data_IF_397149674003
#
_entry.id   IF_397149674003
#
_cell.length_a   1.000
_cell.length_b   1.000
_cell.length_c   1.000
_cell.angle_alpha   90.00
_cell.angle_beta   90.00
_cell.angle_gamma   90.00
#
_symmetry.space_group_name_H-M   'P 1'
#
loop_
_entity.id
_entity.type
_entity.pdbx_description
1 polymer ?
#
# COMPACT_ATOMS: atom_id res chain seq x y z
N UNK A 1 7.95 -0.53 6.77
CA UNK A 1 8.09 0.64 7.22
C UNK A 1 9.03 0.92 5.91
N UNK A 2 9.87 0.53 5.75
CA UNK A 2 11.57 0.54 4.62
C UNK A 2 10.32 0.72 2.88
N UNK A 3 9.54 -0.17 3.06
CA UNK A 3 8.68 -0.47 1.70
C UNK A 3 7.79 1.07 0.95
N UNK A 4 6.90 1.35 2.50
CA UNK A 4 6.21 2.52 1.83
C UNK A 4 6.79 3.74 2.17
N UNK A 5 7.87 3.72 3.13
CA UNK A 5 8.35 5.24 3.99
C UNK A 5 9.36 5.37 3.64
N UNK A 6 10.43 4.00 2.79
CA UNK A 6 11.70 4.66 2.37
C UNK A 6 12.86 4.53 3.73
N UNK A 7 13.95 4.02 3.39
CA UNK A 7 14.72 3.93 4.77
C UNK A 7 15.31 5.20 5.13
N UNK A 8 15.31 6.39 5.05
CA UNK A 8 15.88 7.37 5.63
C UNK A 8 14.83 7.73 6.67
N UNK A 9 13.47 7.22 6.77
CA UNK A 9 12.42 7.68 7.85
C UNK A 9 13.08 6.81 9.13
N UNK A 10 13.90 6.15 9.53
CA UNK A 10 14.47 5.60 10.24
C UNK A 10 15.12 6.80 11.17
N UNK A 11 15.90 7.36 11.05
CA UNK A 11 16.63 8.70 11.13
C UNK A 11 16.13 9.42 12.01
N UNK A 12 15.06 10.16 11.35
CA UNK A 12 14.20 11.57 12.03
C UNK A 12 13.49 10.75 12.72
N UNK A 13 13.04 9.49 12.85
CA UNK A 13 12.47 8.78 14.47
C UNK A 13 12.58 8.15 15.17
N UNK A 14 14.07 7.71 15.14
CA UNK A 14 15.42 7.49 15.99
C UNK A 14 15.66 9.09 16.97
N UNK A 15 16.09 9.87 16.13
CA UNK A 15 16.52 11.26 16.75
C UNK A 15 15.21 11.71 17.33
N UNK A 16 14.12 12.05 16.81
CA UNK A 16 13.05 12.55 17.55
C UNK A 16 13.09 11.50 18.83
N UNK A 17 12.70 10.08 18.55
CA UNK A 17 12.50 9.78 20.25
C UNK A 17 13.88 9.72 20.78
N UNK A 18 14.73 9.62 20.58
CA UNK A 18 16.11 10.10 21.44
C UNK A 18 15.96 11.28 22.18
N UNK A 19 15.17 12.64 21.27
CA UNK A 19 15.42 13.76 22.07
C UNK A 19 13.87 14.08 22.56
N UNK A 20 13.16 13.28 22.64
CA UNK A 20 11.85 13.05 23.40
C UNK A 20 11.95 12.43 24.99
N UNK A 21 12.59 11.49 24.75
CA UNK A 21 12.83 10.56 25.77
C UNK A 21 13.95 11.30 26.61
N UNK A 22 14.88 12.54 26.26
CA UNK A 22 15.38 13.33 27.44
C UNK A 22 14.81 14.27 27.95
N UNK A 23 13.34 14.81 27.42
CA UNK A 23 12.98 16.23 27.58
C UNK A 23 11.55 15.26 27.82
N UNK A 24 11.10 14.12 29.17
CA UNK A 24 10.08 13.73 29.21
C UNK A 24 8.89 14.71 29.50
N UNK A 25 9.22 16.43 29.94
CA UNK A 25 8.08 17.33 30.53
C UNK A 25 7.56 17.73 29.03
N UNK A 26 8.07 17.35 27.96
CA UNK A 26 7.22 17.97 26.08
C UNK A 26 6.97 16.78 26.16
N UNK A 27 5.37 16.82 26.39
CA UNK A 27 3.86 16.28 26.95
C UNK A 27 3.72 16.19 25.32
N UNK A 28 4.07 17.41 23.95
CA UNK A 28 3.45 17.21 22.86
C UNK A 28 4.40 16.06 22.43
N UNK A 29 5.75 16.28 22.38
CA UNK A 29 6.50 14.88 22.14
C UNK A 29 6.28 13.84 22.11
N UNK A 30 6.00 13.90 23.31
CA UNK A 30 5.54 12.05 23.89
C UNK A 30 4.67 11.92 23.30
N UNK A 31 4.03 12.59 22.99
CA UNK A 31 2.09 12.07 22.68
C UNK A 31 2.05 11.27 21.23
N UNK A 32 3.48 12.52 20.21
CA UNK A 32 3.35 11.56 19.33
C UNK A 32 4.41 10.54 18.85
N UNK A 33 5.69 10.25 20.04
CA UNK A 33 6.30 9.08 20.08
C UNK A 33 5.43 8.10 20.81
N UNK A 34 4.52 8.19 21.73
CA UNK A 34 3.82 7.17 22.19
C UNK A 34 2.48 7.00 21.10
N UNK A 35 2.22 7.76 20.31
CA UNK A 35 1.06 7.07 19.88
C UNK A 35 1.79 6.59 18.04
N UNK A 36 2.92 6.70 17.53
CA UNK A 36 3.88 6.14 16.70
C UNK A 36 4.06 4.62 17.43
N UNK A 37 5.17 4.72 18.45
CA UNK A 37 5.67 3.00 18.80
C UNK A 37 3.96 2.52 19.64
N UNK A 38 2.69 2.76 20.46
CA UNK A 38 2.03 2.38 20.29
C UNK A 38 1.46 1.63 19.30
N UNK A 39 0.69 2.23 18.03
CA UNK A 39 0.54 1.94 16.94
C UNK A 39 1.27 0.81 16.42
N UNK A 40 2.58 0.74 16.36
CA UNK A 40 4.01 -0.05 16.28
C UNK A 40 3.34 -1.53 16.85
N UNK A 41 3.75 -1.04 18.20
CA UNK A 41 3.76 -2.56 19.27
C UNK A 41 2.23 -2.85 19.50
N UNK A 42 1.08 -2.36 19.24
CA UNK A 42 0.01 -3.27 19.03
C UNK A 42 -0.12 -3.67 17.50
N UNK A 43 0.62 -3.60 16.85
CA UNK A 43 -0.06 -4.28 15.46
C UNK A 43 1.23 -5.04 15.33
N UNK A 44 2.40 -5.24 16.60
CA UNK A 44 3.32 -6.37 16.36
C UNK A 44 2.96 -7.67 16.73
N UNK A 45 1.82 -7.21 18.25
CA UNK A 45 1.18 -8.23 18.63
C UNK A 45 0.30 -9.19 17.49
N UNK A 46 -0.65 -8.87 16.87
CA UNK A 46 -1.47 -9.30 15.81
C UNK A 46 -1.23 -10.40 14.96
N UNK A 47 -1.94 -11.17 15.49
CA UNK A 47 -1.74 -12.75 14.26
C UNK A 47 -1.65 -12.22 13.05
N UNK A 48 -2.03 -11.58 12.11
CA UNK A 48 -2.18 -11.13 10.90
C UNK A 48 -1.32 -9.96 10.02
N UNK A 49 -0.13 -9.66 9.55
CA UNK A 49 0.78 -8.72 9.70
C UNK A 49 0.51 -8.45 8.43
N UNK A 50 -0.40 -7.32 8.35
CA UNK A 50 -0.82 -6.65 7.25
C UNK A 50 0.13 -5.08 7.13
N UNK A 51 0.39 -4.60 5.82
CA UNK A 51 1.47 -3.46 5.57
C UNK A 51 0.52 -2.23 5.86
N UNK A 52 -0.60 -2.08 5.74
CA UNK A 52 -1.80 -1.18 5.63
C UNK A 52 -2.19 -0.55 7.36
N UNK A 53 -1.37 -1.38 8.26
CA UNK A 53 -1.51 -1.05 9.35
C UNK A 53 -0.07 0.72 9.61
N UNK A 54 0.79 0.53 9.05
CA UNK A 54 1.22 1.25 9.72
C UNK A 54 0.52 2.78 8.28
N UNK A 55 -0.31 2.73 7.94
CA UNK A 55 -1.32 4.41 7.72
C UNK A 55 -1.75 4.85 9.06
N UNK A 56 -1.96 4.07 9.81
CA UNK A 56 -2.31 4.62 10.96
C UNK A 56 -1.67 5.54 11.97
N UNK A 57 -0.19 4.90 11.79
CA UNK A 57 0.95 5.63 12.21
C UNK A 57 1.66 6.88 11.78
N UNK A 58 0.95 6.86 10.21
CA UNK A 58 1.32 7.63 9.29
C UNK A 58 1.42 9.44 9.50
N UNK A 59 0.21 9.89 10.13
CA UNK A 59 0.16 10.89 10.58
C UNK A 59 1.39 11.67 11.78
N UNK A 60 1.75 10.53 12.69
CA UNK A 60 2.84 11.22 13.19
C UNK A 60 3.84 11.39 12.81
N UNK A 61 4.38 10.23 11.99
CA UNK A 61 5.57 10.05 11.31
C UNK A 61 5.81 11.26 10.58
N UNK A 62 4.49 11.86 9.70
CA UNK A 62 5.17 13.22 8.96
C UNK A 62 5.48 14.13 9.91
N UNK A 63 4.82 14.30 10.68
CA UNK A 63 4.70 15.28 12.02
C UNK A 63 5.83 15.14 12.28
N UNK A 64 6.77 14.10 12.89
CA UNK A 64 8.35 13.65 13.10
C UNK A 64 9.24 14.14 12.17
N UNK A 65 9.07 13.87 10.81
CA UNK A 65 9.42 14.40 9.69
C UNK A 65 9.56 15.67 9.81
N UNK A 66 8.62 16.53 9.38
CA UNK A 66 8.82 18.00 9.31
C UNK A 66 9.71 18.43 10.47
N UNK A 67 8.93 18.24 11.91
CA UNK A 67 9.82 18.66 12.93
C UNK A 67 11.72 18.36 12.53
N UNK A 68 11.94 17.68 12.59
CA UNK A 68 13.28 16.51 12.20
C UNK A 68 13.55 17.55 10.98
N UNK A 69 12.87 18.00 9.91
CA UNK A 69 13.68 18.48 8.73
C UNK A 69 14.01 19.98 9.19
N UNK A 70 12.77 20.67 9.99
CA UNK A 70 13.52 21.97 10.62
C UNK A 70 14.35 22.27 11.58
N UNK A 71 14.74 21.13 12.48
CA UNK A 71 15.75 21.24 13.51
C UNK A 71 17.32 20.95 12.49
N UNK A 72 17.37 19.93 11.59
CA UNK A 72 18.45 19.80 11.14
C UNK A 72 18.86 21.15 9.58
N UNK A 73 17.71 21.79 9.75
CA UNK A 73 17.91 22.89 8.84
C UNK A 73 18.65 24.39 9.96
N UNK A 74 18.01 24.07 11.08
CA UNK A 74 18.61 25.33 12.01
C UNK A 74 20.04 24.58 12.80
N UNK A 75 20.21 23.67 12.35
CA UNK A 75 21.48 22.71 13.03
C UNK A 75 22.56 23.34 11.95
N UNK A 76 22.28 22.85 10.77
CA UNK A 76 23.07 23.38 9.72
C UNK A 76 23.48 24.67 9.49
N UNK A 77 22.81 26.21 9.51
CA UNK A 77 22.70 27.11 10.29
C UNK A 77 23.89 27.33 11.07
N UNK A 78 23.78 26.90 12.46
CA UNK A 78 24.36 26.68 13.53
C UNK A 78 25.94 26.03 13.52
N UNK A 79 25.79 24.99 12.90
CA UNK A 79 27.14 24.60 12.78
C UNK A 79 27.72 24.22 11.26
N UNK A 80 28.63 25.43 10.71
CA UNK A 80 28.72 25.50 9.70
C UNK A 80 29.92 24.34 8.80
N UNK A 81 30.48 23.93 9.21
CA UNK A 81 31.33 22.60 9.55
C UNK A 81 30.17 21.47 8.71
N UNK A 82 29.21 21.69 9.13
CA UNK A 82 28.10 20.21 8.51
C UNK A 82 27.61 20.73 7.82
N UNK A 83 27.49 21.64 7.28
CA UNK A 83 26.49 22.36 7.05
C UNK A 83 25.49 21.66 5.57
N UNK A 84 26.68 21.15 4.64
CA UNK A 84 26.19 20.75 3.42
C UNK A 84 25.48 19.22 4.11
N UNK A 85 26.18 18.45 4.63
CA UNK A 85 25.56 16.92 4.93
C UNK A 85 24.42 17.35 5.67
N UNK A 86 24.25 18.36 6.93
CA UNK A 86 22.81 18.30 6.94
C UNK A 86 21.48 19.02 5.95
N UNK A 87 22.19 19.87 5.48
CA UNK A 87 21.10 20.00 4.14
C UNK A 87 20.84 19.22 3.08
N UNK A 88 22.37 17.82 2.97
CA UNK A 88 21.63 17.01 2.19
C UNK A 88 20.94 16.05 2.93
N UNK A 89 20.71 16.00 4.14
CA UNK A 89 20.30 14.77 5.12
C UNK A 89 18.71 15.53 4.76
N UNK A 90 18.29 17.15 4.92
CA UNK A 90 17.45 17.56 4.79
C UNK A 90 16.40 17.05 4.06
N UNK A 91 16.84 17.64 2.63
CA UNK A 91 16.50 17.38 1.34
C UNK A 91 16.62 15.87 1.00
N UNK A 92 17.33 15.15 1.57
CA UNK A 92 17.43 13.48 1.39
C UNK A 92 15.74 13.10 1.66
N UNK A 93 15.41 13.71 3.22
CA UNK A 93 13.56 13.32 3.28
C UNK A 93 12.53 13.76 2.39
N UNK A 94 12.84 14.62 1.54
CA UNK A 94 12.18 15.30 0.50
C UNK A 94 12.10 14.13 -0.94
N UNK A 95 13.77 14.29 -1.35
CA UNK A 95 13.41 13.95 -2.65
C UNK A 95 13.79 12.54 -2.66
N UNK A 96 13.97 11.30 -1.84
CA UNK A 96 13.91 10.04 -1.96
C UNK A 96 12.28 9.77 -1.69
N UNK A 97 11.46 10.60 -0.45
CA UNK A 97 10.34 9.67 -1.00
C UNK A 97 9.64 10.01 -2.53
N UNK A 98 9.88 11.47 -3.03
CA UNK A 98 9.46 11.53 -4.57
C UNK A 98 10.26 10.42 -5.33
N UNK A 99 11.20 10.05 -5.38
CA UNK A 99 12.22 9.08 -6.57
C UNK A 99 11.37 7.65 -6.24
N UNK A 100 11.15 7.59 -5.58
CA UNK A 100 10.22 5.99 -4.67
C UNK A 100 8.86 6.17 -5.63
N UNK A 101 8.19 7.40 -5.06
CA UNK A 101 7.00 7.35 -5.84
C UNK A 101 6.90 7.32 -7.50
N UNK A 102 8.16 8.29 -7.86
CA UNK A 102 8.15 7.99 -9.40
C UNK A 102 8.25 6.75 -9.95
N UNK A 103 9.15 6.17 -9.11
CA UNK A 103 9.57 4.42 -9.65
C UNK A 103 9.11 3.71 -9.05
N UNK A 104 7.19 4.32 -8.52
CA UNK A 104 6.81 2.80 -8.51
C UNK A 104 5.79 2.71 -9.08
N UNK A 105 5.20 4.37 -9.23
CA UNK A 105 4.03 4.66 -10.54
C UNK A 105 4.37 4.12 -11.82
N UNK A 106 5.80 4.07 -12.11
CA UNK A 106 6.42 3.74 -13.54
C UNK A 106 6.05 4.84 -15.08
N UNK A 107 5.89 5.98 -14.73
CA UNK A 107 5.22 6.51 -15.32
C UNK A 107 5.36 6.53 -17.07
N UNK A 108 6.21 6.43 -17.27
CA UNK A 108 7.05 6.05 -18.56
C UNK A 108 6.78 4.82 -19.10
N UNK A 109 6.73 3.65 -18.40
CA UNK A 109 6.36 1.86 -18.63
C UNK A 109 5.33 1.76 -19.61
N UNK A 110 4.69 2.08 -20.13
CA UNK A 110 4.16 1.65 -21.69
C UNK A 110 3.43 0.31 -21.19
N UNK A 111 4.33 -0.22 -20.61
CA UNK A 111 4.29 -1.99 -20.78
C UNK A 111 2.63 -3.01 -20.08
N UNK A 112 2.33 -1.78 -18.77
CA UNK A 112 1.75 -2.25 -18.11
C UNK A 112 0.11 -2.03 -18.36
N UNK A 113 -0.14 -1.07 -19.32
CA UNK A 113 -1.46 -0.72 -18.79
C UNK A 113 -2.84 -1.15 -20.17
N UNK A 114 -2.53 -1.87 -21.24
CA UNK A 114 -3.26 -2.67 -22.08
C UNK A 114 -3.05 -4.18 -21.90
N UNK A 115 -3.15 -4.76 -20.54
CA UNK A 115 -3.48 -5.98 -20.56
C UNK A 115 -4.98 -6.64 -20.99
N UNK A 116 -4.45 -7.42 -22.47
CA UNK A 116 -5.10 -7.76 -23.17
C UNK A 116 -6.84 -8.81 -22.13
N UNK A 117 -6.15 -9.08 -21.29
CA UNK A 117 -7.36 -9.52 -20.11
C UNK A 117 -8.43 -8.82 -19.40
N UNK A 118 -7.85 -7.54 -19.06
CA UNK A 118 -8.83 -6.95 -18.82
C UNK A 118 -9.86 -5.87 -19.68
N UNK A 119 -9.45 -5.82 -20.75
CA UNK A 119 -10.34 -5.66 -21.99
C UNK A 119 -11.59 -6.58 -22.12
N UNK A 120 -10.69 -7.90 -21.99
CA UNK A 120 -12.00 -8.66 -22.34
C UNK A 120 -12.64 -9.39 -21.23
N UNK A 121 -12.46 -9.06 -19.76
CA UNK A 121 -13.43 -8.69 -18.99
C UNK A 121 -14.31 -7.43 -18.95
N UNK A 122 -14.12 -6.57 -19.31
CA UNK A 122 -14.54 -5.39 -19.88
C UNK A 122 -15.64 -5.46 -21.31
N UNK A 123 -14.79 -5.92 -21.26
CA UNK A 123 -16.16 -7.08 -23.00
C UNK A 123 -17.47 -7.44 -22.56
N UNK A 124 -16.90 -8.40 -21.31
CA UNK A 124 -17.92 -9.58 -20.39
C UNK A 124 -18.58 -8.98 -19.73
N UNK A 125 -18.63 -7.54 -19.10
CA UNK A 125 -19.24 -6.59 -18.38
C UNK A 125 -20.26 -6.02 -18.95
N UNK A 126 -20.00 -5.78 -20.67
CA UNK A 126 -20.80 -5.45 -21.69
C UNK A 126 -21.84 -6.37 -22.29
N UNK A 127 -21.34 -7.22 -22.18
CA UNK A 127 -21.87 -8.34 -22.76
C UNK A 127 -23.49 -9.26 -22.03
N UNK A 128 -24.34 -9.55 -22.55
CA UNK A 128 -25.60 -10.41 -22.22
C UNK A 128 -25.00 -10.82 -21.12
N UNK A 129 -23.79 -12.03 -20.66
CA UNK A 129 -23.59 -12.77 -20.07
C UNK A 129 -23.23 -11.61 -18.01
N UNK A 130 -23.28 -10.80 -18.32
CA UNK A 130 -22.99 -10.05 -17.30
C UNK A 130 -24.05 -9.87 -15.98
N UNK A 131 -24.11 -10.74 -15.57
CA UNK A 131 -25.52 -10.82 -14.74
C UNK A 131 -24.92 -12.13 -13.51
N UNK A 132 -25.34 -11.68 -12.47
CA UNK A 132 -25.50 -12.48 -10.53
C UNK A 132 -25.53 -13.57 -10.63
N UNK A 133 -26.49 -14.58 -11.79
CA UNK A 133 -26.97 -16.03 -12.18
C UNK A 133 -25.47 -16.72 -12.96
N UNK A 134 -24.83 -15.86 -13.83
CA UNK A 134 -23.44 -16.66 -14.24
C UNK A 134 -22.23 -16.82 -13.97
N UNK A 135 -21.97 -17.81 -13.83
CA UNK A 135 -20.63 -18.44 -13.50
C UNK A 135 -19.29 -18.68 -14.27
N UNK A 136 -17.99 -17.79 -14.19
CA UNK A 136 -16.91 -18.06 -14.68
C UNK A 136 -16.04 -18.98 -13.74
N UNK A 137 -15.61 -20.32 -14.96
CA UNK A 137 -14.82 -20.71 -14.26
C UNK A 137 -13.77 -21.14 -15.06
N UNK A 138 -12.17 -21.83 -14.80
CA UNK A 138 -10.97 -21.54 -15.45
C UNK A 138 -10.72 -19.98 -15.85
N UNK A 139 -11.02 -19.16 -14.72
CA UNK A 139 -10.43 -17.69 -14.53
C UNK A 139 -9.21 -17.40 -13.90
N UNK A 140 -7.72 -17.20 -15.00
CA UNK A 140 -6.59 -16.64 -13.99
C UNK A 140 -7.00 -15.78 -12.74
N UNK A 141 -7.54 -15.00 -13.31
CA UNK A 141 -7.97 -13.37 -12.46
C UNK A 141 -9.71 -13.65 -12.06
N UNK A 142 -9.94 -14.47 -10.97
CA UNK A 142 -11.10 -14.41 -10.53
C UNK A 142 -11.73 -12.98 -9.65
N UNK A 143 -10.84 -12.76 -8.62
CA UNK A 143 -11.23 -11.48 -8.34
C UNK A 143 -11.40 -10.40 -9.48
N UNK A 144 -10.64 -10.02 -9.91
CA UNK A 144 -10.26 -8.79 -10.91
C UNK A 144 -11.61 -9.44 -11.92
N UNK A 145 -12.22 -10.69 -12.19
CA UNK A 145 -13.23 -10.83 -12.68
C UNK A 145 -14.73 -10.30 -11.87
N UNK A 146 -14.58 -10.45 -10.78
CA UNK A 146 -15.44 -10.30 -9.55
C UNK A 146 -15.86 -8.79 -9.85
N UNK A 147 -14.88 -7.98 -9.84
CA UNK A 147 -14.77 -6.68 -9.61
C UNK A 147 -14.86 -5.84 -10.70
N UNK A 148 -14.68 -6.27 -12.56
CA UNK A 148 -14.95 -5.72 -13.90
C UNK A 148 -16.16 -6.06 -13.91
N UNK A 149 -16.83 -7.36 -13.54
CA UNK A 149 -18.56 -8.11 -14.11
C UNK A 149 -18.94 -8.56 -12.74
N UNK A 150 -20.30 -8.49 -12.45
CA UNK A 150 -21.77 -9.08 -11.75
C UNK A 150 -21.20 -10.38 -11.67
N UNK A 151 -20.72 -11.41 -11.88
CA UNK A 151 -20.72 -12.14 -12.45
C UNK A 151 -19.55 -13.00 -11.36
N UNK A 152 -19.89 -14.73 -10.78
CA UNK A 152 -19.02 -14.98 -9.80
C UNK A 152 -17.96 -16.14 -10.41
N UNK A 153 -16.32 -16.00 -10.25
CA UNK A 153 -15.69 -16.16 -10.86
C UNK A 153 -14.50 -17.11 -10.48
N UNK A 154 -14.40 -18.68 -10.61
CA UNK A 154 -13.28 -19.67 -10.00
C UNK A 154 -12.19 -20.01 -11.69
N UNK A 155 -11.17 -19.72 -10.66
CA UNK A 155 -10.03 -20.54 -11.38
C UNK A 155 -9.89 -21.81 -11.38
N UNK A 156 -10.75 -22.76 -10.50
CA UNK A 156 -11.11 -24.12 -10.64
C UNK A 156 -12.14 -24.39 -11.79
N UNK A 157 -11.81 -25.33 -12.27
CA UNK A 157 -13.14 -26.18 -13.42
C UNK A 157 -13.69 -26.93 -12.15
N UNK A 158 -15.33 -26.58 -11.56
CA UNK A 158 -15.82 -27.57 -10.82
C UNK A 158 -16.22 -29.06 -11.32
N UNK A 159 -16.26 -29.73 -10.45
CA UNK A 159 -16.52 -31.21 -10.88
C UNK A 159 -18.24 -31.12 -11.80
N UNK A 160 -18.37 -32.07 -12.46
CA UNK A 160 -19.82 -32.42 -12.58
C UNK A 160 -20.92 -32.66 -11.98
N UNK A 161 -20.60 -32.97 -10.63
CA UNK A 161 -21.62 -33.10 -9.98
C UNK A 161 -22.50 -31.39 -9.78
N UNK A 162 -21.08 -30.68 -9.56
CA UNK A 162 -21.33 -29.38 -8.96
C UNK A 162 -21.93 -28.57 -10.23
N UNK A 163 -21.72 -28.94 -11.42
CA UNK A 163 -22.26 -27.59 -12.67
C UNK A 163 -23.47 -28.42 -12.83
N UNK A 164 -23.58 -29.42 -12.29
CA UNK A 164 -25.60 -30.02 -12.81
C UNK A 164 -26.45 -29.20 -11.35
N UNK A 165 -25.98 -29.31 -10.07
CA UNK A 165 -26.51 -28.62 -9.17
C UNK A 165 -26.67 -26.91 -9.24
N UNK A 166 -25.32 -26.23 -10.16
CA UNK A 166 -25.51 -24.95 -10.32
C UNK A 166 -26.22 -24.63 -11.21
N UNK A 167 -26.36 -25.28 -12.38
CA UNK A 167 -27.47 -25.63 -13.39
C UNK A 167 -28.83 -25.76 -12.93
N UNK A 168 -28.73 -26.89 -12.21
CA UNK A 168 -30.74 -26.58 -11.08
C UNK A 168 -30.65 -25.14 -10.40
N UNK A 169 -29.86 -24.84 -9.70
CA UNK A 169 -30.36 -23.44 -9.36
C UNK A 169 -29.90 -22.73 -10.34
N UNK A 170 -30.53 -22.81 -11.56
CA UNK A 170 -30.62 -21.50 -12.65
C UNK A 170 -29.34 -20.55 -13.07
N UNK A 171 -27.62 -21.27 -12.95
CA UNK A 171 -27.02 -20.49 -12.88
C UNK A 171 -26.21 -21.13 -14.26
N UNK A 172 -25.94 -20.15 -15.30
CA UNK A 172 -25.24 -20.28 -16.24
C UNK A 172 -23.60 -20.18 -15.78
N UNK A 173 -23.12 -21.21 -16.61
CA UNK A 173 -21.51 -21.51 -16.75
C UNK A 173 -20.92 -21.45 -17.69
N UNK A 174 -19.97 -20.52 -17.30
CA UNK A 174 -18.91 -20.13 -18.84
C UNK A 174 -17.79 -20.32 -18.47
N UNK A 175 -16.95 -21.55 -19.48
CA UNK A 175 -16.06 -21.74 -19.25
C UNK A 175 -14.54 -20.52 -20.11
N UNK A 176 -13.79 -19.91 -19.39
CA UNK A 176 -12.74 -18.87 -19.75
C UNK A 176 -11.69 -19.98 -20.48
N UNK A 177 -11.35 -19.65 -21.63
CA UNK A 177 -9.62 -20.25 -22.08
C UNK A 177 -9.25 -19.39 -21.19
N UNK A 178 -7.81 -20.34 -20.87
CA UNK A 178 -6.48 -19.76 -19.82
C UNK A 178 -5.94 -18.78 -21.41
N UNK A 179 -5.75 -17.58 -21.44
CA UNK A 179 -4.54 -16.81 -22.18
C UNK A 179 -3.20 -17.07 -21.65
#
# INVERSE_FOLDING_TARGET
MRIMFGELVYLPVLWFTYQSVKNLHNLKMLSLVIWLWGVYLFFSFAATKMQAYTIIAAPALFIITAHAYESFKGYAEQYIKYKWLLLALAYGFILLPIHYSIERIKPLDTSSREMSWANKLKEIAKSSLNNKHTVLVNCNYPVEAMFYTNCIAYDLMPAEQQVKELELKGYKIVVMQPL
#
